data_IF_909996676352
#
_entry.id   IF_909996676352
#
_cell.length_a   1.000
_cell.length_b   1.000
_cell.length_c   1.000
_cell.angle_alpha   90.00
_cell.angle_beta   90.00
_cell.angle_gamma   90.00
#
_symmetry.space_group_name_H-M   'P 1'
#
loop_
_entity.id
_entity.type
_entity.pdbx_description
1 polymer ?
#
# COMPACT_ATOMS: atom_id res chain seq x y z
N UNK A 1 73.64 18.83 -14.58
CA UNK A 1 73.23 19.02 -16.07
C UNK A 1 72.05 18.12 -16.09
N UNK A 2 70.61 18.06 -16.61
CA UNK A 2 69.48 17.40 -16.40
C UNK A 2 69.13 16.10 -15.90
N UNK A 3 68.13 15.36 -15.30
CA UNK A 3 66.85 16.19 -16.22
C UNK A 3 65.43 15.48 -15.05
N UNK A 4 64.43 16.95 -14.73
CA UNK A 4 63.61 16.12 -14.11
C UNK A 4 62.04 15.27 -14.98
N UNK A 5 61.83 14.35 -14.44
CA UNK A 5 60.63 14.17 -15.44
C UNK A 5 58.84 14.93 -14.90
N UNK A 6 58.99 15.49 -15.86
CA UNK A 6 57.60 16.50 -15.43
C UNK A 6 56.63 15.25 -16.45
N UNK A 7 55.61 14.85 -15.18
CA UNK A 7 54.67 14.11 -16.15
C UNK A 7 53.04 15.00 -16.17
N UNK A 8 53.10 15.04 -18.11
CA UNK A 8 52.35 16.35 -18.58
C UNK A 8 50.76 15.17 -18.29
N UNK A 9 49.67 15.86 -18.08
CA UNK A 9 48.51 15.77 -18.18
C UNK A 9 48.20 15.78 -19.86
N UNK A 10 48.10 14.32 -20.49
CA UNK A 10 47.06 14.25 -21.13
C UNK A 10 45.84 12.86 -21.38
N UNK A 11 44.78 13.74 -20.95
CA UNK A 11 43.61 12.99 -21.08
C UNK A 11 43.10 12.15 -22.35
N UNK A 12 42.65 10.95 -22.19
CA UNK A 12 41.98 10.58 -23.56
C UNK A 12 40.78 10.10 -22.95
N UNK A 13 39.59 10.59 -22.87
CA UNK A 13 37.94 9.85 -22.72
C UNK A 13 37.97 8.54 -23.42
N UNK A 14 37.23 7.86 -22.36
CA UNK A 14 36.54 6.64 -22.69
C UNK A 14 35.56 6.45 -21.41
N UNK A 15 34.47 7.63 -22.48
CA UNK A 15 32.69 6.93 -21.40
C UNK A 15 32.09 5.98 -22.19
N UNK A 16 32.87 4.86 -22.21
CA UNK A 16 32.04 3.54 -22.83
C UNK A 16 30.30 3.82 -22.79
N UNK A 17 29.54 3.34 -23.49
CA UNK A 17 28.42 2.78 -23.94
C UNK A 17 28.00 2.08 -22.96
N UNK A 18 28.55 0.99 -21.75
CA UNK A 18 28.63 0.56 -20.67
C UNK A 18 28.52 1.13 -19.49
N UNK A 19 28.44 2.37 -19.40
CA UNK A 19 28.24 3.29 -18.42
C UNK A 19 26.94 4.07 -18.02
N UNK A 20 26.18 4.01 -19.27
CA UNK A 20 24.87 4.40 -19.59
C UNK A 20 24.15 3.21 -19.16
N UNK A 21 24.60 2.38 -19.63
CA UNK A 21 23.53 1.12 -19.49
C UNK A 21 24.05 0.46 -18.43
N UNK A 22 24.75 0.99 -17.62
CA UNK A 22 24.88 0.24 -15.67
C UNK A 22 23.96 1.29 -15.19
N UNK A 23 24.23 1.95 -15.32
CA UNK A 23 23.11 3.23 -14.49
C UNK A 23 21.81 3.13 -14.70
N UNK A 24 21.29 2.88 -16.01
CA UNK A 24 19.48 2.61 -16.55
C UNK A 24 19.49 0.97 -16.07
N UNK A 25 19.93 0.17 -15.83
CA UNK A 25 19.83 -1.43 -15.59
C UNK A 25 19.76 -0.74 -13.96
N UNK A 26 20.48 -0.31 -12.99
CA UNK A 26 20.20 -0.45 -11.76
C UNK A 26 19.28 0.60 -11.29
N UNK A 27 19.26 1.79 -11.97
CA UNK A 27 17.51 2.59 -12.28
C UNK A 27 16.56 1.57 -11.90
N UNK A 28 16.34 1.04 -13.04
CA UNK A 28 15.31 -0.06 -13.17
C UNK A 28 15.13 -1.42 -11.94
N UNK A 29 16.13 -1.68 -11.17
CA UNK A 29 15.99 -2.78 -10.22
C UNK A 29 15.86 -1.93 -8.93
N UNK A 30 15.88 -1.11 -8.61
CA UNK A 30 15.67 -0.08 -7.57
C UNK A 30 13.81 0.91 -7.66
N UNK A 31 13.45 0.50 -8.69
CA UNK A 31 12.27 1.49 -8.69
C UNK A 31 11.25 0.62 -8.06
N UNK A 32 10.20 1.30 -7.71
CA UNK A 32 9.23 0.97 -6.56
C UNK A 32 7.89 -0.08 -7.56
N UNK A 33 7.88 -0.22 -8.90
CA UNK A 33 7.61 -1.28 -9.82
C UNK A 33 8.66 -2.49 -9.33
N UNK A 34 9.06 -2.74 -9.07
CA UNK A 34 10.27 -3.69 -9.37
C UNK A 34 9.66 -4.18 -7.49
N UNK A 35 9.90 -3.25 -6.88
CA UNK A 35 9.40 -3.80 -5.19
C UNK A 35 8.12 -4.01 -5.07
N UNK A 36 7.41 -3.34 -5.54
CA UNK A 36 5.80 -3.28 -5.36
C UNK A 36 5.18 -3.40 -6.59
N UNK A 37 5.28 -4.89 -7.09
CA UNK A 37 4.34 -5.53 -8.19
C UNK A 37 3.30 -5.60 -8.44
N UNK A 38 2.03 -5.64 -7.63
CA UNK A 38 0.64 -5.48 -7.57
C UNK A 38 0.09 -4.22 -7.60
N UNK A 39 0.38 -3.48 -8.40
CA UNK A 39 -0.10 -2.18 -8.83
C UNK A 39 -1.48 -2.22 -9.40
N UNK A 40 -2.34 -0.84 -9.11
CA UNK A 40 -3.23 -0.54 -9.96
C UNK A 40 -2.90 -0.20 -11.77
N UNK A 41 -1.29 -0.19 -11.77
CA UNK A 41 -1.28 -0.11 -13.45
C UNK A 41 -1.53 -1.26 -14.05
N UNK A 42 -2.43 -0.98 -15.20
CA UNK A 42 -3.34 -2.37 -15.92
C UNK A 42 -4.59 -2.45 -15.12
N UNK A 43 -5.06 -2.01 -14.19
CA UNK A 43 -6.85 -2.25 -13.49
C UNK A 43 -7.62 -1.76 -14.73
N UNK A 44 -7.97 -2.97 -14.53
CA UNK A 44 -9.40 -2.20 -16.36
C UNK A 44 -10.74 -2.21 -15.36
N UNK A 45 -10.95 -2.43 -14.13
CA UNK A 45 -12.20 -2.03 -13.53
C UNK A 45 -11.75 -0.80 -12.86
N UNK A 46 -12.87 0.39 -13.72
CA UNK A 46 -13.17 1.28 -13.81
C UNK A 46 -13.54 1.96 -12.43
N UNK A 47 -14.18 1.21 -11.66
CA UNK A 47 -14.79 1.14 -10.28
C UNK A 47 -13.41 1.42 -9.49
N UNK A 48 -12.45 0.83 -9.74
CA UNK A 48 -11.73 0.53 -8.51
C UNK A 48 -10.87 2.61 -9.18
N UNK A 49 -10.69 3.03 -10.48
CA UNK A 49 -9.92 4.49 -10.62
C UNK A 49 -11.14 5.38 -10.00
N UNK A 50 -12.19 4.99 -9.89
CA UNK A 50 -13.43 6.25 -9.85
C UNK A 50 -13.27 6.31 -7.95
N UNK A 51 -13.01 5.31 -7.21
CA UNK A 51 -12.64 5.25 -5.99
C UNK A 51 -11.75 5.72 -5.48
N UNK A 52 -10.62 5.65 -5.93
CA UNK A 52 -9.21 6.14 -5.74
C UNK A 52 -9.06 7.72 -6.25
N UNK A 53 -9.96 8.68 -7.22
CA UNK A 53 -10.03 9.76 -7.82
C UNK A 53 -10.76 9.92 -6.10
N UNK A 54 -12.02 9.90 -5.96
CA UNK A 54 -13.17 10.24 -5.14
C UNK A 54 -12.35 10.20 -3.56
N UNK A 55 -11.46 9.06 -3.35
CA UNK A 55 -10.12 9.12 -1.89
C UNK A 55 -9.57 10.52 -2.34
N UNK A 56 -8.73 10.57 -3.11
CA UNK A 56 -7.74 11.61 -3.19
C UNK A 56 -8.19 13.27 -3.21
N UNK A 57 -9.31 13.15 -3.68
CA UNK A 57 -9.99 14.73 -3.61
C UNK A 57 -10.49 14.99 -2.37
N UNK A 58 -11.29 14.01 -1.68
CA UNK A 58 -11.98 14.17 0.17
C UNK A 58 -10.24 14.18 1.10
N UNK A 59 -9.64 13.53 0.75
CA UNK A 59 -7.91 13.58 1.84
C UNK A 59 -8.13 15.11 1.99
N UNK A 60 -7.30 15.08 3.81
CA UNK A 60 -7.31 16.61 3.54
C UNK A 60 -5.37 16.46 3.89
N UNK A 61 -5.14 15.63 3.40
CA UNK A 61 -3.19 15.79 3.15
C UNK A 61 -3.35 16.29 1.42
N UNK A 62 -2.31 16.59 1.42
CA UNK A 62 -1.80 17.68 -0.20
C UNK A 62 -0.79 15.67 -0.92
N UNK A 63 -0.95 15.55 -2.16
CA UNK A 63 0.05 14.53 -2.34
C UNK A 63 1.55 15.14 -2.67
N UNK A 64 2.71 14.69 -2.63
CA UNK A 64 3.76 15.20 -3.54
C UNK A 64 3.71 15.22 -4.95
N UNK A 65 3.24 14.58 -5.78
CA UNK A 65 3.18 13.79 -6.93
C UNK A 65 2.39 15.10 -7.86
N UNK A 66 2.75 15.59 -8.64
CA UNK A 66 2.08 17.16 -9.31
C UNK A 66 0.89 16.82 -10.20
N UNK A 67 1.03 15.58 -10.46
CA UNK A 67 0.19 15.17 -11.19
C UNK A 67 -1.54 14.71 -10.41
N UNK A 68 -0.59 13.87 -9.25
CA UNK A 68 -2.03 13.75 -8.12
C UNK A 68 -2.33 15.27 -7.63
N UNK A 69 -1.88 16.03 -7.36
CA UNK A 69 -2.33 17.64 -6.80
C UNK A 69 -3.05 18.05 -8.06
N UNK A 70 -3.25 17.99 -9.44
CA UNK A 70 -3.44 18.27 -10.41
C UNK A 70 -4.78 17.63 -10.49
N UNK A 71 -5.14 16.62 -10.20
CA UNK A 71 -6.36 15.60 -9.81
C UNK A 71 -6.81 16.00 -9.18
N UNK A 72 -6.31 16.22 -7.66
CA UNK A 72 -6.77 16.57 -6.45
C UNK A 72 -7.54 18.41 -6.61
N UNK A 73 -7.12 18.69 -7.42
CA UNK A 73 -7.89 20.29 -7.70
C UNK A 73 -8.77 20.39 -8.65
N UNK A 74 -9.13 19.03 -9.40
CA UNK A 74 -10.10 18.60 -10.45
C UNK A 74 -11.34 18.55 -9.71
N UNK A 75 -12.50 20.01 -9.40
CA UNK A 75 -13.92 19.52 -8.99
C UNK A 75 -14.32 18.36 -9.37
N UNK A 76 -15.12 17.30 -9.15
CA UNK A 76 -15.81 16.35 -9.19
C UNK A 76 -17.00 16.40 -10.01
N UNK A 77 -17.36 16.58 -11.48
CA UNK A 77 -18.57 16.45 -11.40
C UNK A 77 -19.88 15.98 -11.05
N UNK A 78 -20.92 16.42 -10.64
CA UNK A 78 -21.93 15.62 -10.16
C UNK A 78 -21.44 14.12 -9.03
N UNK A 79 -20.34 14.75 -8.12
CA UNK A 79 -19.96 13.78 -7.89
C UNK A 79 -19.01 12.61 -8.07
N UNK A 80 -18.87 13.03 -9.87
CA UNK A 80 -18.45 11.71 -10.45
C UNK A 80 -16.50 12.57 -10.74
N UNK A 81 -15.95 11.57 -10.85
CA UNK A 81 -14.85 11.78 -11.81
C UNK A 81 -14.84 11.91 -13.04
N UNK A 82 -14.09 13.18 -13.47
CA UNK A 82 -13.84 13.15 -14.85
C UNK A 82 -12.90 12.14 -15.82
N UNK A 83 -12.79 11.69 -17.12
CA UNK A 83 -12.59 11.32 -17.34
C UNK A 83 -11.03 11.64 -17.66
N UNK A 84 -10.48 13.27 -17.95
CA UNK A 84 -9.52 13.93 -17.62
C UNK A 84 -8.76 13.64 -16.02
N UNK A 85 -9.39 13.15 -14.69
CA UNK A 85 -8.95 13.61 -13.53
C UNK A 85 -8.40 11.75 -13.47
N UNK A 86 -9.21 10.89 -14.13
CA UNK A 86 -8.92 9.56 -14.22
C UNK A 86 -7.45 9.20 -15.00
N UNK A 87 -6.95 9.82 -16.06
CA UNK A 87 -6.27 9.70 -16.63
C UNK A 87 -5.04 10.36 -16.39
N UNK A 88 -5.46 11.49 -15.56
CA UNK A 88 -4.40 12.34 -15.02
C UNK A 88 -3.98 11.18 -13.36
N UNK A 89 -4.29 10.89 -13.09
CA UNK A 89 -4.50 9.83 -11.91
C UNK A 89 -3.57 8.34 -12.17
N UNK A 90 -4.47 7.95 -13.75
CA UNK A 90 -3.63 6.80 -13.87
C UNK A 90 -1.97 7.22 -14.48
N UNK A 91 -1.43 8.54 -15.00
CA UNK A 91 -0.28 9.08 -15.69
C UNK A 91 0.74 9.13 -14.15
N UNK A 92 -0.16 9.85 -13.10
CA UNK A 92 0.73 9.87 -11.64
C UNK A 92 1.14 8.82 -11.59
N UNK A 93 0.32 7.39 -11.26
CA UNK A 93 0.83 6.00 -10.65
C UNK A 93 1.59 6.11 -11.77
N UNK A 94 1.54 5.61 -12.58
CA UNK A 94 2.86 5.65 -14.01
C UNK A 94 3.84 6.11 -13.20
N UNK A 95 4.49 7.61 -13.59
CA UNK A 95 5.21 8.08 -12.89
C UNK A 95 5.91 7.48 -11.33
N UNK A 96 5.31 7.57 -10.71
CA UNK A 96 5.06 6.97 -9.00
C UNK A 96 5.96 5.50 -9.07
N UNK A 97 5.40 4.48 -9.91
CA UNK A 97 5.98 3.32 -10.04
C UNK A 97 7.20 2.89 -10.99
N UNK A 98 7.17 3.98 -11.49
CA UNK A 98 8.84 4.34 -12.62
C UNK A 98 9.95 5.13 -11.89
N UNK A 99 9.42 5.39 -11.05
CA UNK A 99 10.53 5.98 -9.27
C UNK A 99 11.35 5.19 -8.75
N UNK A 100 12.13 5.95 -8.29
CA UNK A 100 13.33 5.12 -7.77
C UNK A 100 12.99 5.24 -6.06
N UNK A 101 13.02 3.59 -5.62
CA UNK A 101 12.44 3.13 -4.30
C UNK A 101 13.42 3.81 -3.43
N UNK A 102 13.74 4.97 -3.03
CA UNK A 102 14.31 5.75 -1.85
C UNK A 102 13.96 5.16 -0.33
N UNK A 103 13.10 4.84 -0.05
CA UNK A 103 12.50 3.87 1.71
C UNK A 103 11.06 3.86 1.99
N UNK A 104 10.33 3.61 2.82
CA UNK A 104 9.38 3.59 2.89
C UNK A 104 9.14 5.19 3.22
N UNK A 105 10.02 6.04 4.10
CA UNK A 105 9.35 7.98 4.20
C UNK A 105 9.26 8.39 3.35
N UNK A 106 9.89 7.98 2.32
CA UNK A 106 9.61 8.58 0.82
C UNK A 106 8.65 8.95 0.49
N UNK A 107 8.36 10.40 0.14
CA UNK A 107 7.44 10.86 -0.88
C UNK A 107 6.78 10.16 -1.90
N UNK A 108 7.24 9.75 -2.83
CA UNK A 108 7.21 8.98 -3.86
C UNK A 108 6.37 7.61 -3.03
N UNK A 109 6.83 6.76 -2.20
CA UNK A 109 6.35 5.59 -1.55
C UNK A 109 4.85 6.27 -0.76
N UNK A 110 4.80 6.72 0.03
CA UNK A 110 3.89 8.07 0.80
C UNK A 110 2.91 7.63 -0.50
N UNK A 111 2.83 8.35 -1.17
CA UNK A 111 2.04 8.42 -2.99
C UNK A 111 1.40 7.17 -3.13
N UNK A 112 2.50 6.70 -3.54
CA UNK A 112 2.35 5.02 -3.58
C UNK A 112 0.99 4.36 -3.28
N UNK A 113 1.34 4.36 -2.05
CA UNK A 113 0.68 3.97 -0.73
C UNK A 113 -1.00 4.09 -0.51
N UNK A 114 -0.82 5.52 -0.53
CA UNK A 114 -2.30 5.95 -0.92
C UNK A 114 -3.20 6.35 -1.27
N UNK A 115 -2.66 6.25 -2.75
CA UNK A 115 -3.22 6.44 -4.23
C UNK A 115 -3.23 5.48 -5.42
N UNK A 116 -1.70 4.75 -5.84
CA UNK A 116 -1.56 4.38 -6.65
C UNK A 116 -1.53 2.17 -6.59
N UNK A 117 -1.48 2.13 -5.00
CA UNK A 117 -1.29 0.88 -4.70
C UNK A 117 -3.00 0.03 -4.72
N UNK A 118 -2.61 -1.38 -4.93
CA UNK A 118 -3.93 -1.66 -4.30
C UNK A 118 -4.08 -2.19 -2.88
N UNK A 119 -5.21 -1.43 -2.38
CA UNK A 119 -5.12 -1.90 -0.48
C UNK A 119 -5.69 -3.46 -0.25
N UNK A 120 -5.53 -4.26 0.55
CA UNK A 120 -6.12 -5.73 0.87
C UNK A 120 -7.33 -5.70 0.86
N UNK A 121 -8.62 -4.84 0.68
CA UNK A 121 -10.18 -4.81 -0.07
C UNK A 121 -9.88 -4.72 -0.80
N UNK A 122 -9.32 -4.58 -1.87
CA UNK A 122 -9.16 -4.39 -3.41
C UNK A 122 -9.09 -5.82 -3.85
N UNK A 123 -8.20 -6.77 -3.41
CA UNK A 123 -8.01 -7.79 -3.56
C UNK A 123 -8.46 -9.07 -3.06
N UNK A 124 -9.41 -8.67 -1.69
CA UNK A 124 -10.22 -9.81 -1.29
C UNK A 124 -11.75 -9.88 -1.60
N UNK A 125 -12.36 -10.47 -1.26
CA UNK A 125 -13.81 -10.83 -1.54
C UNK A 125 -14.32 -9.73 -0.68
N UNK A 126 -15.12 -8.83 -1.09
CA UNK A 126 -15.53 -7.48 -0.03
C UNK A 126 -16.86 -8.03 0.26
N UNK A 127 -17.88 -9.30 -0.52
CA UNK A 127 -18.99 -9.50 0.08
C UNK A 127 -18.89 -10.75 1.07
N UNK A 128 -17.44 -10.83 1.68
CA UNK A 128 -17.03 -11.67 2.76
C UNK A 128 -16.68 -11.21 3.77
N UNK A 129 -16.47 -9.58 3.62
CA UNK A 129 -16.07 -9.12 4.81
C UNK A 129 -17.27 -8.93 6.54
N UNK A 130 -16.50 -8.87 7.37
CA UNK A 130 -17.85 -8.43 8.28
C UNK A 130 -17.67 -7.04 8.56
N UNK A 131 -19.38 -6.76 8.48
CA UNK A 131 -19.47 -5.33 8.49
C UNK A 131 -20.20 -5.23 10.16
N UNK A 132 -20.15 -6.55 10.37
CA UNK A 132 -21.17 -6.38 12.13
C UNK A 132 -20.57 -5.07 12.72
N UNK A 133 -21.66 -4.67 13.31
CA UNK A 133 -20.99 -3.79 14.83
C UNK A 133 -20.54 -3.93 15.92
N UNK A 134 -20.10 -3.26 16.57
CA UNK A 134 -19.37 -3.69 18.05
C UNK A 134 -19.71 -2.59 19.34
N UNK A 135 -20.72 -1.77 18.53
CA UNK A 135 -21.49 -0.82 19.82
C UNK A 135 -22.01 -0.91 20.45
N UNK A 136 -22.83 -2.38 21.01
CA UNK A 136 -24.22 -2.75 21.70
C UNK A 136 -23.53 -4.01 22.69
N UNK A 137 -22.69 -5.04 21.69
CA UNK A 137 -22.05 -6.22 21.89
C UNK A 137 -21.15 -6.86 21.07
N UNK A 138 -20.53 -8.05 21.86
CA UNK A 138 -19.89 -8.38 20.76
C UNK A 138 -19.88 -9.06 19.48
N UNK A 139 -20.88 -9.04 19.00
CA UNK A 139 -21.66 -9.78 18.06
C UNK A 139 -21.01 -10.90 17.69
N UNK A 140 -21.98 -11.68 16.43
CA UNK A 140 -22.07 -13.09 16.61
C UNK A 140 -20.81 -12.89 15.72
N UNK A 141 -20.76 -12.24 14.67
CA UNK A 141 -19.23 -12.81 13.77
C UNK A 141 -17.83 -12.99 14.35
N UNK A 142 -17.99 -11.96 15.21
CA UNK A 142 -17.08 -11.47 16.02
C UNK A 142 -16.49 -12.37 17.06
N UNK A 143 -17.39 -13.04 17.98
CA UNK A 143 -17.85 -13.88 19.04
C UNK A 143 -16.75 -15.19 18.05
N UNK A 144 -17.15 -15.09 17.48
CA UNK A 144 -16.98 -16.65 16.47
C UNK A 144 -15.26 -16.59 16.13
N UNK A 145 -15.12 -15.38 15.38
CA UNK A 145 -13.87 -15.21 15.04
C UNK A 145 -12.65 -15.21 16.42
N UNK A 146 -13.02 -14.56 17.72
CA UNK A 146 -12.27 -14.92 18.71
C UNK A 146 -12.42 -15.85 19.20
N UNK A 147 -13.19 -16.84 19.24
CA UNK A 147 -13.30 -18.17 19.07
C UNK A 147 -11.67 -18.74 18.50
N UNK A 148 -11.52 -18.49 17.39
CA UNK A 148 -10.84 -19.33 15.92
C UNK A 148 -9.71 -18.60 16.63
N UNK A 149 -9.42 -17.37 16.56
CA UNK A 149 -7.97 -16.42 17.48
C UNK A 149 -7.30 -17.46 18.43
N UNK A 150 -8.67 -17.27 19.24
CA UNK A 150 -8.01 -18.08 20.79
C UNK A 150 -7.58 -19.64 20.68
N UNK A 151 -7.85 -20.44 19.87
CA UNK A 151 -7.51 -21.60 19.20
C UNK A 151 -6.80 -21.59 17.97
N UNK A 152 -6.31 -20.64 17.51
CA UNK A 152 -5.19 -20.56 16.66
C UNK A 152 -3.56 -20.72 16.46
N UNK A 153 -3.07 -21.94 16.32
CA UNK A 153 -1.70 -22.39 16.33
C UNK A 153 -0.54 -21.72 15.47
N UNK A 154 -1.19 -20.92 14.58
CA UNK A 154 -0.05 -20.50 13.16
C UNK A 154 0.56 -19.18 13.36
N UNK A 155 1.17 -18.48 12.71
CA UNK A 155 1.47 -17.54 12.70
C UNK A 155 0.62 -16.51 12.95
N UNK A 156 1.14 -15.58 13.78
CA UNK A 156 0.39 -14.33 13.53
C UNK A 156 0.84 -13.13 14.11
N UNK A 157 0.37 -11.74 13.44
CA UNK A 157 0.91 -10.65 13.26
C UNK A 157 1.10 -10.20 14.96
N UNK A 158 1.53 -9.07 15.36
CA UNK A 158 2.17 -9.19 16.98
C UNK A 158 0.75 -8.58 17.44
N UNK A 159 0.03 -7.71 16.92
CA UNK A 159 -1.29 -7.02 17.70
C UNK A 159 -2.46 -8.00 17.65
N UNK A 160 -2.78 -9.25 17.05
CA UNK A 160 -3.31 -10.42 16.78
C UNK A 160 -2.72 -11.41 18.11
N UNK A 161 -1.16 -11.77 18.12
CA UNK A 161 -0.61 -12.33 19.00
C UNK A 161 -1.19 -11.55 20.39
N UNK A 162 -1.41 -10.04 20.64
CA UNK A 162 -1.14 -9.95 22.03
C UNK A 162 -2.84 -10.11 22.46
N UNK A 163 -3.66 -9.84 21.10
CA UNK A 163 -4.91 -10.19 21.44
C UNK A 163 -5.27 -11.35 21.89
N UNK A 164 -4.86 -12.38 21.11
CA UNK A 164 -4.95 -13.93 21.38
C UNK A 164 -4.28 -13.69 22.84
N UNK A 165 -3.38 -13.88 23.17
CA UNK A 165 -3.24 -13.57 24.91
C UNK A 165 -3.97 -13.36 25.58
N UNK A 166 -4.68 -12.12 25.68
CA UNK A 166 -5.58 -11.23 25.85
C UNK A 166 -7.25 -12.10 26.34
N UNK A 167 -7.30 -12.95 25.13
CA UNK A 167 -8.23 -13.34 25.26
C UNK A 167 -8.47 -15.04 26.04
N UNK A 168 -7.14 -15.25 26.06
CA UNK A 168 -6.87 -16.59 26.82
C UNK A 168 -7.22 -16.83 28.26
N UNK A 169 -6.38 -15.43 28.53
CA UNK A 169 -6.25 -14.77 30.22
C UNK A 169 -7.47 -14.58 30.70
N UNK A 170 -8.76 -14.07 29.87
CA UNK A 170 -10.18 -14.04 30.33
C UNK A 170 -11.12 -14.32 29.56
N UNK A 171 -12.51 -13.81 29.75
CA UNK A 171 -13.38 -13.80 29.16
C UNK A 171 -13.14 -13.35 27.78
N UNK A 172 -13.16 -14.30 26.52
CA UNK A 172 -12.93 -14.09 25.49
C UNK A 172 -13.58 -13.31 24.55
N UNK A 173 -14.78 -13.02 25.05
CA UNK A 173 -16.58 -12.95 24.11
C UNK A 173 -16.78 -11.21 24.10
N UNK A 174 -15.82 -10.46 24.76
CA UNK A 174 -16.38 -9.12 25.65
C UNK A 174 -16.63 -8.22 24.10
N UNK A 175 -17.29 -7.36 24.67
CA UNK A 175 -17.50 -6.09 23.30
C UNK A 175 -15.66 -5.40 22.90
N UNK A 176 -14.65 -5.37 24.33
CA UNK A 176 -13.67 -4.63 23.86
C UNK A 176 -13.01 -5.35 22.95
N UNK A 177 -12.71 -6.74 23.10
CA UNK A 177 -12.37 -7.61 22.46
C UNK A 177 -12.43 -7.81 21.19
N UNK A 178 -14.09 -8.02 20.70
CA UNK A 178 -14.49 -7.73 19.38
C UNK A 178 -14.17 -6.42 18.94
N UNK A 179 -14.18 -5.35 19.66
CA UNK A 179 -13.85 -4.39 18.85
C UNK A 179 -12.73 -3.68 18.66
N UNK A 180 -11.73 -4.55 19.26
CA UNK A 180 -10.03 -4.79 19.08
C UNK A 180 -9.59 -5.35 17.75
N UNK A 181 -10.44 -6.47 17.66
CA UNK A 181 -10.17 -7.57 15.95
C UNK A 181 -11.15 -6.52 15.19
N UNK A 182 -12.18 -5.79 15.39
CA UNK A 182 -12.85 -5.09 14.09
C UNK A 182 -11.66 -4.04 13.69
N UNK A 183 -11.16 -3.65 14.85
CA UNK A 183 -10.57 -2.09 14.57
C UNK A 183 -9.33 -2.76 13.51
N UNK A 184 -8.59 -4.02 13.99
CA UNK A 184 -7.68 -4.30 13.10
C UNK A 184 -7.90 -4.71 11.66
N UNK A 185 -9.28 -4.90 11.53
CA UNK A 185 -9.49 -5.55 9.92
C UNK A 185 -9.55 -4.42 9.58
N UNK A 186 -10.20 -3.74 10.47
CA UNK A 186 -10.74 -2.05 9.40
C UNK A 186 -9.38 -1.11 8.76
N UNK A 187 -8.45 -1.43 9.67
CA UNK A 187 -7.22 -0.59 9.53
C UNK A 187 -6.36 -1.62 8.47
N UNK A 188 -6.03 -2.82 8.54
CA UNK A 188 -5.67 -3.65 7.24
C UNK A 188 -6.32 -3.52 6.22
N UNK A 189 -7.56 -3.89 6.14
CA UNK A 189 -8.74 -3.59 4.88
C UNK A 189 -8.16 -2.51 3.70
N UNK A 190 -7.34 -1.47 4.74
CA UNK A 190 -6.74 0.09 3.98
C UNK A 190 -5.33 -0.11 3.69
N UNK A 191 -4.79 -0.95 4.07
CA UNK A 191 -3.36 -0.81 3.74
C UNK A 191 -3.44 -1.38 2.56
N UNK A 192 -1.79 -1.34 2.43
CA UNK A 192 -1.37 -1.40 1.02
C UNK A 192 -1.09 -3.36 0.57
N UNK A 193 -1.32 -3.85 -0.07
CA UNK A 193 -1.62 -5.27 -0.39
C UNK A 193 -0.32 -5.71 -0.82
N UNK A 194 0.00 -6.36 0.13
CA UNK A 194 1.69 -6.62 0.59
C UNK A 194 1.32 -8.78 0.84
N UNK A 195 1.92 -9.86 -0.49
CA UNK A 195 1.33 -11.04 -0.11
C UNK A 195 2.64 -11.39 1.47
N UNK A 196 1.91 -11.06 2.32
CA UNK A 196 2.14 -11.40 4.02
C UNK A 196 1.50 -11.87 4.52
N UNK A 197 2.45 -12.01 5.88
CA UNK A 197 1.54 -12.69 7.26
C UNK A 197 0.04 -11.85 7.50
N UNK A 198 0.17 -10.26 7.25
CA UNK A 198 -0.61 -9.26 7.48
C UNK A 198 -2.28 -9.97 6.67
N UNK A 199 -1.57 -9.85 5.45
CA UNK A 199 -2.30 -10.29 4.12
C UNK A 199 -3.23 -11.65 4.82
N UNK A 200 -2.66 -12.90 5.08
CA UNK A 200 -2.65 -14.00 5.36
C UNK A 200 -3.71 -14.21 6.33
N UNK A 201 -3.01 -13.49 7.91
CA UNK A 201 -3.88 -13.16 8.67
C UNK A 201 -5.19 -12.83 8.32
N UNK A 202 -5.47 -11.65 7.86
CA UNK A 202 -6.71 -10.89 7.30
C UNK A 202 -7.44 -11.89 6.68
N UNK A 203 -7.00 -12.45 6.01
CA UNK A 203 -7.85 -13.66 5.15
C UNK A 203 -8.70 -14.72 6.06
N UNK A 204 -7.95 -14.87 7.38
CA UNK A 204 -8.04 -15.94 8.46
C UNK A 204 -9.65 -15.48 9.32
N UNK A 205 -9.31 -13.71 9.77
CA UNK A 205 -9.95 -13.36 10.77
C UNK A 205 -10.96 -12.02 10.71
N UNK A 206 -10.76 -11.77 9.38
CA UNK A 206 -11.86 -10.38 8.98
C UNK A 206 -12.59 -10.77 8.20
N UNK A 207 -13.10 -12.12 7.96
CA UNK A 207 -13.99 -12.42 7.30
C UNK A 207 -14.35 -13.91 6.94
N UNK A 208 -15.83 -13.89 5.95
CA UNK A 208 -16.83 -14.90 6.03
C UNK A 208 -15.72 -15.96 5.61
N UNK A 209 -15.68 -17.57 5.64
CA UNK A 209 -14.95 -18.65 4.92
C UNK A 209 -15.36 -18.19 3.68
#
# INVERSE_FOLDING_TARGET
MNKALMFSLAGVTGVGASGLLAVNHMKNKNSIRNKFPKSLIGEKDDGIWVARVKSLVAQGSSPFNEKLKKVKATPLASNEPTEESKALLKKACQEIYDSYFSGEDSNEFKDLKSFCSKNNKDVAPQDKWFTEDTTSSAGTKWSARLTALKGHSGSLVQKLKDLQSKITETNSHTKENATALKNWCDSIASDMYVDDLGYSNMVLFCRES
#
